data_IF_534078347221
#
_entry.id   IF_534078347221
#
_cell.length_a   1.000
_cell.length_b   1.000
_cell.length_c   1.000
_cell.angle_alpha   90.00
_cell.angle_beta   90.00
_cell.angle_gamma   90.00
#
_symmetry.space_group_name_H-M   'P 1'
#
loop_
_entity.id
_entity.type
_entity.pdbx_description
1 polymer ?
#
# COMPACT_ATOMS: atom_id res chain seq x y z
N UNK A 1 -27.24 -5.62 -5.53
CA UNK A 1 -28.35 -4.60 -6.42
C UNK A 1 -28.13 -2.96 -5.68
N UNK A 2 -29.05 -2.22 -6.16
CA UNK A 2 -29.05 -1.04 -6.04
C UNK A 2 -30.37 -0.68 -5.27
N UNK A 3 -30.62 0.15 -3.91
CA UNK A 3 -31.86 0.57 -3.31
C UNK A 3 -32.05 1.97 -4.16
N UNK A 4 -33.24 2.03 -4.66
CA UNK A 4 -33.70 2.87 -5.35
C UNK A 4 -34.43 3.94 -4.49
N UNK A 5 -35.63 3.88 -4.05
CA UNK A 5 -36.31 4.59 -2.97
C UNK A 5 -37.17 3.49 -2.04
N UNK A 6 -37.44 4.03 -0.99
CA UNK A 6 -38.49 3.22 0.29
C UNK A 6 -39.57 3.65 -0.66
N UNK A 7 -40.53 2.60 -0.37
CA UNK A 7 -42.31 2.41 -0.65
C UNK A 7 -42.66 2.91 0.61
N UNK A 8 -42.68 2.38 1.73
CA UNK A 8 -43.10 2.35 2.93
C UNK A 8 -42.51 1.68 4.18
N UNK A 9 -42.07 1.83 5.38
CA UNK A 9 -41.29 1.12 6.25
C UNK A 9 -41.05 0.07 6.28
N UNK A 10 -41.67 -0.56 5.29
CA UNK A 10 -41.52 -2.65 5.39
C UNK A 10 -41.00 -2.89 3.94
N UNK A 11 -41.36 -1.60 3.13
CA UNK A 11 -40.60 -2.23 1.54
C UNK A 11 -40.00 -1.17 0.44
N UNK A 12 -38.94 -1.77 0.25
CA UNK A 12 -37.95 -1.23 -0.30
C UNK A 12 -37.91 -1.21 -1.86
N UNK A 13 -37.97 -0.42 -3.31
CA UNK A 13 -37.55 -0.61 -4.13
C UNK A 13 -36.12 -0.76 -4.59
N UNK A 14 -36.09 -2.16 -5.31
CA UNK A 14 -33.98 -2.60 -5.58
C UNK A 14 -34.51 -2.82 -6.80
N UNK A 15 -33.41 -2.35 -7.38
CA UNK A 15 -32.69 -2.79 -9.22
C UNK A 15 -31.78 -3.89 -9.35
N UNK A 16 -31.82 -5.06 -10.00
CA UNK A 16 -30.73 -5.76 -9.79
C UNK A 16 -30.72 -5.77 -11.50
N UNK A 17 -29.60 -5.37 -12.03
CA UNK A 17 -29.55 -5.10 -13.37
C UNK A 17 -30.81 -4.41 -14.36
N UNK A 18 -31.63 -4.67 -15.03
CA UNK A 18 -32.38 -4.51 -15.57
C UNK A 18 -34.10 -4.61 -14.60
N UNK A 19 -33.68 -5.51 -13.96
CA UNK A 19 -35.24 -6.16 -13.12
C UNK A 19 -35.08 -4.99 -11.84
N UNK A 20 -36.59 -4.33 -12.03
CA UNK A 20 -36.91 -3.76 -10.91
C UNK A 20 -38.02 -4.73 -10.12
N UNK A 21 -37.74 -4.70 -8.74
CA UNK A 21 -38.66 -5.43 -8.00
C UNK A 21 -38.85 -4.84 -6.65
N UNK A 22 -40.16 -4.94 -5.77
CA UNK A 22 -40.03 -5.32 -4.36
C UNK A 22 -39.54 -5.89 -3.44
N UNK A 23 -38.50 -5.63 -2.59
CA UNK A 23 -38.40 -6.35 -1.54
C UNK A 23 -38.98 -5.78 -0.10
N UNK A 24 -39.13 -6.95 0.99
CA UNK A 24 -39.09 -6.10 2.42
C UNK A 24 -37.94 -6.20 2.63
N UNK A 25 -37.99 -5.07 4.33
CA UNK A 25 -36.78 -4.36 4.50
C UNK A 25 -36.00 -6.04 4.96
N UNK A 26 -36.92 -7.22 5.49
CA UNK A 26 -36.08 -8.35 6.06
C UNK A 26 -35.38 -8.98 5.33
N UNK A 27 -35.27 -8.80 4.24
CA UNK A 27 -34.89 -9.62 3.20
C UNK A 27 -33.96 -9.03 2.48
N UNK A 28 -33.40 -7.93 3.60
CA UNK A 28 -32.15 -7.36 2.60
C UNK A 28 -31.29 -7.34 4.02
N UNK A 29 -29.83 -7.73 3.40
CA UNK A 29 -28.51 -8.06 4.21
C UNK A 29 -27.86 -6.54 3.74
N UNK A 30 -27.17 -5.88 4.43
CA UNK A 30 -26.09 -4.52 4.87
C UNK A 30 -24.89 -5.17 4.64
N UNK A 31 -24.43 -5.48 3.08
CA UNK A 31 -22.89 -6.06 2.48
C UNK A 31 -21.78 -4.59 3.16
N UNK A 32 -21.11 -4.10 3.98
CA UNK A 32 -19.91 -3.38 4.22
C UNK A 32 -19.40 -2.96 2.78
N UNK A 33 -19.37 -1.92 2.29
CA UNK A 33 -18.27 -1.72 0.95
C UNK A 33 -17.57 -1.63 1.58
N UNK A 34 -16.72 -2.67 0.46
CA UNK A 34 -15.22 -2.73 0.53
C UNK A 34 -14.65 -1.45 0.64
N UNK A 35 -13.95 -0.99 1.78
CA UNK A 35 -13.19 0.56 1.36
C UNK A 35 -12.22 0.36 -0.55
N UNK A 36 -12.26 0.99 -1.00
CA UNK A 36 -11.48 0.94 -2.33
C UNK A 36 -9.79 1.36 -1.23
N UNK A 37 -8.82 0.25 -1.89
CA UNK A 37 -7.89 0.80 -1.60
C UNK A 37 -7.34 2.14 -2.66
N UNK A 38 -7.59 2.85 -1.80
CA UNK A 38 -6.70 4.17 -2.57
C UNK A 38 -6.00 4.28 -3.36
N UNK A 39 -5.69 3.31 -4.58
CA UNK A 39 -3.90 3.50 -5.58
C UNK A 39 -3.76 5.26 -5.32
N UNK A 40 -3.33 5.55 -4.77
CA UNK A 40 -2.17 7.37 -4.82
C UNK A 40 -1.60 7.08 -5.91
N UNK A 41 -1.73 7.62 -6.95
CA UNK A 41 -1.39 7.68 -8.39
C UNK A 41 0.02 8.55 -8.03
N UNK A 42 0.81 8.57 -8.30
CA UNK A 42 2.14 8.93 -7.73
C UNK A 42 2.21 10.28 -8.79
N UNK A 43 1.88 11.23 -8.55
CA UNK A 43 2.52 12.89 -9.71
C UNK A 43 4.11 12.58 -9.34
N UNK A 44 4.70 12.92 -10.65
CA UNK A 44 6.28 13.19 -9.99
C UNK A 44 6.41 14.90 -10.89
N UNK A 45 6.93 15.22 -9.38
CA UNK A 45 7.57 16.37 -9.32
C UNK A 45 9.05 16.20 -9.52
N UNK A 46 9.32 16.86 -10.36
CA UNK A 46 11.03 16.62 -11.14
C UNK A 46 11.37 17.11 -10.09
N UNK A 47 12.46 17.39 -9.22
CA UNK A 47 13.54 18.87 -8.61
C UNK A 47 14.65 18.01 -9.36
N UNK A 48 15.76 19.11 -9.50
CA UNK A 48 16.51 19.02 -10.24
C UNK A 48 18.07 18.04 -10.06
N UNK A 49 17.66 17.32 -9.19
CA UNK A 49 18.72 16.13 -9.08
C UNK A 49 17.89 14.71 -9.34
N UNK A 50 19.01 13.24 -10.34
CA UNK A 50 18.27 12.49 -10.92
C UNK A 50 17.48 11.66 -10.46
N UNK A 51 16.23 11.21 -10.74
CA UNK A 51 15.30 11.19 -9.90
C UNK A 51 15.07 9.77 -9.14
N UNK A 52 15.12 10.45 -7.91
CA UNK A 52 15.27 9.15 -6.75
C UNK A 52 14.54 8.10 -7.10
N UNK A 53 15.30 6.51 -6.86
CA UNK A 53 13.81 5.49 -7.87
C UNK A 53 13.05 5.44 -6.85
N UNK A 54 11.58 4.82 -7.19
CA UNK A 54 11.25 4.33 -6.39
C UNK A 54 11.17 2.97 -5.97
N UNK A 55 12.45 2.93 -5.91
CA UNK A 55 13.49 1.50 -5.23
C UNK A 55 14.82 1.53 -4.99
N UNK A 56 15.45 0.28 -3.70
CA UNK A 56 16.02 0.29 -3.67
C UNK A 56 16.92 -1.02 -3.62
N UNK A 57 17.74 -1.18 -4.11
CA UNK A 57 18.44 -2.60 -4.40
C UNK A 57 19.44 -2.62 -3.02
N UNK A 58 19.08 -3.39 -2.32
CA UNK A 58 20.62 -3.85 -1.24
C UNK A 58 21.25 -5.51 -1.35
N UNK A 59 20.86 -5.88 -2.54
CA UNK A 59 21.46 -7.58 -2.78
C UNK A 59 23.12 -7.24 -2.88
N UNK A 60 23.43 -7.96 -2.10
CA UNK A 60 24.65 -8.66 -2.17
C UNK A 60 25.47 -7.69 -1.18
N UNK A 61 24.80 -6.80 -0.41
CA UNK A 61 25.25 -5.62 0.26
C UNK A 61 25.60 -5.96 1.29
N UNK A 62 26.80 -5.63 2.34
CA UNK A 62 26.81 -6.10 3.89
C UNK A 62 25.84 -5.40 4.83
N UNK A 63 25.73 -5.72 5.78
CA UNK A 63 24.71 -5.94 6.48
C UNK A 63 25.01 -4.04 7.19
N UNK A 64 26.17 -3.05 7.32
CA UNK A 64 26.08 -1.92 8.11
C UNK A 64 26.51 -1.12 6.72
N UNK A 65 26.79 -1.44 5.44
CA UNK A 65 26.47 -0.37 4.10
C UNK A 65 24.93 -0.55 3.66
N UNK A 66 24.49 -1.74 4.16
CA UNK A 66 22.98 -1.82 3.44
C UNK A 66 22.09 -0.75 4.63
N UNK A 67 22.66 -0.68 5.70
CA UNK A 67 21.43 0.31 6.55
C UNK A 67 22.06 1.66 6.11
N UNK A 68 23.53 2.10 6.16
CA UNK A 68 24.03 3.46 5.54
C UNK A 68 22.88 3.75 4.03
N UNK A 69 23.02 2.68 3.44
CA UNK A 69 22.03 3.27 2.27
C UNK A 69 20.20 3.31 2.16
N UNK A 70 19.75 2.64 3.16
CA UNK A 70 18.59 2.79 3.41
C UNK A 70 18.18 4.04 4.04
N UNK A 71 18.95 4.43 4.86
CA UNK A 71 18.84 5.69 5.31
C UNK A 71 18.84 6.74 4.68
N UNK A 72 20.32 7.11 3.76
CA UNK A 72 20.41 8.31 2.46
C UNK A 72 19.11 8.15 1.97
N UNK A 73 18.63 7.01 1.14
CA UNK A 73 17.71 6.79 0.71
C UNK A 73 16.25 6.99 0.79
N UNK A 74 16.20 6.78 2.21
CA UNK A 74 14.56 7.39 3.04
C UNK A 74 14.43 9.03 2.79
N UNK A 75 15.85 9.28 3.64
CA UNK A 75 15.30 11.01 2.95
C UNK A 75 15.40 11.40 1.13
N UNK A 76 16.32 10.58 0.56
CA UNK A 76 16.08 11.00 -0.34
C UNK A 76 14.49 10.68 -1.31
N UNK A 77 13.87 10.00 -0.78
CA UNK A 77 12.57 9.38 -0.98
C UNK A 77 11.75 10.63 -0.40
N UNK A 78 11.89 10.67 0.78
CA UNK A 78 11.15 11.63 1.18
C UNK A 78 10.87 13.47 0.77
N UNK A 79 12.56 13.57 0.18
CA UNK A 79 12.70 15.13 -0.19
C UNK A 79 11.97 14.84 -1.69
N UNK A 80 11.70 13.81 -2.17
CA UNK A 80 11.55 13.70 -3.94
C UNK A 80 9.78 13.52 -3.64
N UNK A 81 8.82 13.56 -2.69
CA UNK A 81 7.78 13.34 -2.26
C UNK A 81 7.50 11.79 -2.42
N UNK A 82 7.64 10.69 -2.47
CA UNK A 82 6.86 9.70 -3.27
C UNK A 82 6.32 9.27 -1.60
N UNK A 83 5.00 8.94 -1.85
CA UNK A 83 4.21 8.41 -1.08
C UNK A 83 4.47 7.34 -0.12
N UNK A 84 5.17 5.84 -1.15
CA UNK A 84 5.61 4.53 -0.78
C UNK A 84 7.10 4.55 -1.68
N UNK A 85 7.72 3.10 -1.52
CA UNK A 85 9.05 3.18 -1.71
C UNK A 85 9.18 1.24 -1.57
N UNK A 86 10.17 1.02 -1.89
CA UNK A 86 10.18 -0.28 -2.42
C UNK A 86 11.45 -0.83 -2.07
N UNK A 87 12.10 -1.34 -1.04
CA UNK A 87 13.75 -2.27 -0.39
C UNK A 87 13.76 -3.48 -0.85
N UNK A 88 14.60 -3.55 -1.54
CA UNK A 88 14.93 -4.98 -1.91
C UNK A 88 16.10 -5.87 -1.10
N UNK A 89 15.84 -6.52 -0.70
CA UNK A 89 16.84 -6.89 0.46
C UNK A 89 17.30 -8.03 0.18
N UNK A 90 16.21 -8.74 -0.95
CA UNK A 90 16.37 -10.63 -1.16
C UNK A 90 15.78 -11.45 -0.20
N UNK A 91 15.85 -12.46 -0.36
CA UNK A 91 15.79 -13.82 0.53
C UNK A 91 16.72 -14.30 1.32
N UNK A 92 17.93 -15.01 0.91
CA UNK A 92 18.77 -15.01 1.57
C UNK A 92 19.05 -15.37 2.43
N UNK A 93 19.80 -15.25 3.74
CA UNK A 93 19.76 -15.76 5.01
C UNK A 93 18.66 -15.12 5.71
N UNK A 94 18.12 -14.24 5.46
CA UNK A 94 17.23 -13.30 6.27
C UNK A 94 18.03 -12.33 7.08
N UNK A 95 19.13 -12.04 7.27
CA UNK A 95 19.64 -10.79 7.84
C UNK A 95 19.85 -9.43 7.68
N UNK A 96 20.07 -9.27 6.23
CA UNK A 96 19.73 -7.37 5.80
C UNK A 96 18.17 -7.45 5.66
N UNK A 97 16.83 -8.79 5.49
CA UNK A 97 15.73 -8.37 6.26
C UNK A 97 15.04 -7.86 7.14
N UNK A 98 16.03 -8.81 8.19
CA UNK A 98 15.92 -8.06 9.39
C UNK A 98 16.36 -6.65 10.02
N UNK A 99 17.56 -6.71 9.55
CA UNK A 99 18.20 -5.26 10.17
C UNK A 99 17.17 -4.17 9.18
N UNK A 100 16.89 -4.42 8.21
CA UNK A 100 16.34 -3.17 7.54
C UNK A 100 14.83 -3.34 7.70
N UNK A 101 14.20 -4.44 7.91
CA UNK A 101 12.86 -4.29 9.27
C UNK A 101 13.09 -3.28 10.03
N UNK A 102 13.85 -3.72 11.08
CA UNK A 102 14.28 -3.15 12.36
C UNK A 102 13.99 -1.73 12.24
N UNK A 103 14.97 -1.85 11.49
CA UNK A 103 15.41 -0.08 10.82
C UNK A 103 14.49 1.14 10.58
N UNK A 104 13.57 0.49 9.90
CA UNK A 104 11.84 0.99 9.45
C UNK A 104 11.25 0.93 10.30
N UNK A 105 11.02 0.03 10.95
CA UNK A 105 10.28 0.51 12.00
C UNK A 105 10.11 1.35 13.20
N UNK A 106 11.82 1.35 13.56
CA UNK A 106 11.67 2.89 14.79
C UNK A 106 12.05 4.21 13.93
N UNK A 107 11.97 4.04 12.29
CA UNK A 107 11.68 5.52 11.29
C UNK A 107 10.72 6.28 11.58
N UNK A 108 11.12 7.63 12.19
CA UNK A 108 10.04 8.65 12.57
C UNK A 108 9.07 8.46 11.62
N UNK A 109 9.15 8.98 10.14
CA UNK A 109 8.79 9.12 8.79
C UNK A 109 8.04 7.70 8.53
N UNK A 110 8.22 7.01 8.65
CA UNK A 110 7.43 5.65 8.37
C UNK A 110 6.25 5.28 9.30
N UNK A 111 4.95 5.47 8.32
CA UNK A 111 3.37 5.43 9.01
C UNK A 111 3.41 3.86 9.00
N UNK A 112 3.59 2.92 7.88
CA UNK A 112 3.55 1.64 8.11
C UNK A 112 5.00 0.59 6.81
N UNK A 113 4.76 -0.31 7.09
CA UNK A 113 5.59 -1.57 6.63
C UNK A 113 4.68 -2.95 6.60
N UNK A 114 4.96 -3.11 5.02
CA UNK A 114 4.84 -4.85 4.64
C UNK A 114 5.82 -5.34 3.61
N UNK A 115 5.30 -6.97 3.38
CA UNK A 115 6.14 -7.45 3.07
C UNK A 115 5.56 -7.32 1.57
N UNK A 116 6.52 -7.20 0.43
CA UNK A 116 5.68 -7.31 -1.17
C UNK A 116 4.76 -8.61 -1.29
N UNK A 117 4.01 -8.27 -2.12
CA UNK A 117 3.30 -9.38 -2.64
C UNK A 117 3.99 -10.32 -3.42
N UNK A 118 3.46 -11.46 -3.73
CA UNK A 118 4.26 -12.21 -5.12
C UNK A 118 4.63 -12.17 -6.52
N UNK A 119 3.61 -11.23 -6.69
CA UNK A 119 4.46 -10.40 -7.88
C UNK A 119 5.57 -8.84 -7.54
N UNK A 120 5.71 -8.74 -6.77
CA UNK A 120 6.31 -7.74 -5.94
C UNK A 120 7.72 -7.87 -5.42
N UNK A 121 8.06 -9.71 -5.81
CA UNK A 121 9.24 -10.27 -5.07
C UNK A 121 8.92 -10.68 -3.54
N UNK A 122 7.69 -10.67 -2.83
CA UNK A 122 7.39 -11.62 -1.69
C UNK A 122 8.29 -11.12 -0.97
N UNK A 123 8.98 -11.94 0.13
CA UNK A 123 9.51 -11.49 1.09
C UNK A 123 11.04 -11.49 0.98
N UNK A 124 11.46 -10.88 0.16
CA UNK A 124 12.43 -10.58 -0.62
C UNK A 124 12.41 -9.03 -0.96
N UNK A 125 10.84 -8.49 -0.55
CA UNK A 125 11.15 -6.84 -0.55
C UNK A 125 10.27 -6.14 0.58
N UNK A 126 10.44 -4.91 1.11
CA UNK A 126 9.86 -4.64 2.06
C UNK A 126 9.23 -2.98 1.26
N UNK A 127 7.55 -3.21 1.26
CA UNK A 127 7.25 -1.97 1.02
C UNK A 127 7.33 -1.27 2.39
N UNK A 128 7.61 0.32 1.83
CA UNK A 128 7.68 1.30 3.10
C UNK A 128 6.94 2.51 2.60
N UNK A 129 5.45 2.74 3.42
CA UNK A 129 4.85 3.75 3.61
C UNK A 129 4.89 4.92 4.59
N UNK A 130 5.51 5.84 3.70
CA UNK A 130 5.50 7.63 4.43
C UNK A 130 4.10 7.97 4.61
N UNK A 131 4.47 8.85 6.08
CA UNK A 131 3.39 9.92 7.11
C UNK A 131 3.07 10.86 5.63
#
# INVERSE_FOLDING_TARGET
GTLLNKISDKEWNVQIGIIKMKIKTADLEYIQPEKPKKQRIITSVHSSGSPAKSELDLRGERYEDALQKVDKYLDEALLAGYPQVAIIHGKGTGALRTGVTEYLKNHRMVKSIRFGAAAEGGNGVTIVEFK
#
